data_IF_458170696351
#
_entry.id   IF_458170696351
#
_cell.length_a   1.000
_cell.length_b   1.000
_cell.length_c   1.000
_cell.angle_alpha   90.00
_cell.angle_beta   90.00
_cell.angle_gamma   90.00
#
_symmetry.space_group_name_H-M   'P 1'
#
loop_
_entity.id
_entity.type
_entity.pdbx_description
1 polymer ?
#
# COMPACT_ATOMS: atom_id res chain seq x y z
N UNK A 1 -55.83 7.10 -12.55
CA UNK A 1 -55.71 6.00 -11.23
C UNK A 1 -54.35 5.69 -11.75
N UNK A 2 -53.15 6.38 -11.82
CA UNK A 2 -51.41 6.19 -12.03
C UNK A 2 -50.76 4.69 -11.02
N UNK A 3 -50.99 3.55 -11.29
CA UNK A 3 -50.03 3.02 -9.57
C UNK A 3 -48.99 2.96 -9.76
N UNK A 4 -48.66 3.34 -8.21
CA UNK A 4 -47.97 3.95 -7.58
C UNK A 4 -47.16 2.55 -7.21
N UNK A 5 -46.65 1.42 -7.52
CA UNK A 5 -46.32 0.36 -7.01
C UNK A 5 -44.62 -0.13 -7.45
N UNK A 6 -43.98 1.24 -8.46
CA UNK A 6 -42.49 1.02 -9.21
C UNK A 6 -41.77 1.43 -8.68
N UNK A 7 -41.87 2.04 -7.15
CA UNK A 7 -40.72 2.80 -6.34
C UNK A 7 -39.94 2.38 -5.29
N UNK A 8 -40.98 0.84 -5.12
CA UNK A 8 -39.91 0.70 -4.17
C UNK A 8 -39.00 -0.78 -3.89
N UNK A 9 -39.09 -0.93 -5.39
CA UNK A 9 -37.95 -1.96 -5.75
C UNK A 9 -36.40 -1.84 -5.56
N UNK A 10 -36.02 -0.42 -5.63
CA UNK A 10 -34.75 0.49 -5.36
C UNK A 10 -34.07 1.21 -3.88
N UNK A 11 -35.39 0.94 -3.32
CA UNK A 11 -34.76 1.06 -1.57
C UNK A 11 -33.50 0.01 -1.08
N UNK A 12 -32.44 0.42 -1.24
CA UNK A 12 -31.54 -0.23 -0.53
C UNK A 12 -31.23 0.56 0.69
N UNK A 13 -31.94 0.73 1.14
CA UNK A 13 -32.00 1.11 2.95
C UNK A 13 -32.05 0.22 4.17
N UNK A 14 -32.42 -1.53 3.78
CA UNK A 14 -32.34 -2.39 4.36
C UNK A 14 -31.35 -2.96 4.24
N UNK A 15 -29.91 -2.75 4.74
CA UNK A 15 -28.82 -3.26 4.87
C UNK A 15 -28.76 -4.56 5.93
N UNK A 16 -28.82 -5.44 5.92
CA UNK A 16 -28.53 -7.15 6.51
C UNK A 16 -27.26 -6.84 7.60
N UNK A 17 -26.45 -5.79 6.79
CA UNK A 17 -24.83 -5.85 7.32
C UNK A 17 -24.87 -4.37 8.17
N UNK A 18 -24.64 -4.50 9.71
CA UNK A 18 -24.51 -4.33 10.96
C UNK A 18 -23.56 -2.46 10.48
N UNK A 19 -22.24 -2.60 9.36
CA UNK A 19 -21.26 -2.19 8.55
C UNK A 19 -20.70 -2.74 7.66
N UNK A 20 -21.60 -1.84 6.30
CA UNK A 20 -20.86 -2.46 5.62
C UNK A 20 -19.60 -2.11 4.88
N UNK A 21 -18.77 -1.01 5.09
CA UNK A 21 -17.03 -0.52 5.27
C UNK A 21 -16.42 -1.35 5.61
N UNK A 22 -16.76 -2.47 6.37
CA UNK A 22 -15.94 -3.43 6.71
C UNK A 22 -15.47 -4.60 5.24
N UNK A 23 -16.57 -4.80 4.15
CA UNK A 23 -16.52 -5.27 3.00
C UNK A 23 -15.93 -4.84 2.01
N UNK A 24 -15.31 -3.33 1.92
CA UNK A 24 -14.47 -2.63 1.37
C UNK A 24 -12.93 -2.96 1.04
N UNK A 25 -12.29 -2.66 -0.04
CA UNK A 25 -11.03 -3.55 0.05
C UNK A 25 -9.85 -3.01 0.65
N UNK A 26 -10.18 -1.50 0.61
CA UNK A 26 -9.39 -0.43 1.36
C UNK A 26 -9.59 -0.20 3.21
N UNK A 27 -10.76 -1.53 3.97
CA UNK A 27 -11.21 -1.45 5.38
C UNK A 27 -10.06 -1.28 6.09
N UNK A 28 -9.68 -0.82 6.87
CA UNK A 28 -8.83 -0.66 8.26
C UNK A 28 -8.97 -0.72 9.36
N UNK A 29 -9.34 -1.89 9.85
CA UNK A 29 -10.54 -2.22 11.68
C UNK A 29 -9.82 -1.02 12.62
N UNK A 30 -10.68 -0.25 13.15
CA UNK A 30 -9.92 0.50 14.24
C UNK A 30 -9.46 -0.32 15.34
N UNK A 31 -9.81 -1.30 16.28
CA UNK A 31 -8.50 -2.24 16.55
C UNK A 31 -8.32 -3.41 15.85
N UNK A 32 -6.68 -3.34 16.02
CA UNK A 32 -5.96 -4.61 15.07
C UNK A 32 -5.75 -5.83 16.49
N UNK A 33 -6.53 -6.30 16.60
CA UNK A 33 -6.55 -7.59 17.90
C UNK A 33 -5.75 -8.54 17.55
N UNK A 34 -4.33 -8.78 18.32
CA UNK A 34 -3.67 -10.28 18.56
C UNK A 34 -2.69 -9.87 17.22
N UNK A 35 -1.89 -8.72 17.13
CA UNK A 35 -0.79 -8.19 16.41
C UNK A 35 0.07 -7.42 16.79
N UNK A 36 -0.16 -7.40 18.12
CA UNK A 36 0.88 -6.40 18.77
C UNK A 36 2.47 -6.49 18.57
N UNK A 37 2.70 -8.06 18.80
CA UNK A 37 4.15 -8.34 18.32
C UNK A 37 4.59 -8.23 17.41
N UNK A 38 3.99 -8.57 16.19
CA UNK A 38 4.11 -8.15 14.97
C UNK A 38 4.66 -6.97 14.52
N UNK A 39 3.42 -6.15 14.55
CA UNK A 39 3.47 -4.49 14.41
C UNK A 39 4.75 -4.12 15.22
N UNK A 40 5.04 -4.64 16.84
CA UNK A 40 6.38 -3.91 17.46
C UNK A 40 7.82 -4.27 16.11
N UNK A 41 7.37 -5.54 16.02
CA UNK A 41 8.55 -5.99 14.98
C UNK A 41 8.81 -5.18 14.11
N UNK A 42 7.67 -5.06 13.24
CA UNK A 42 7.25 -4.02 12.07
C UNK A 42 7.89 -2.49 12.70
N UNK A 43 7.23 -2.26 13.65
CA UNK A 43 7.73 -0.48 13.57
C UNK A 43 9.15 -0.58 14.13
N UNK A 44 9.71 -1.51 14.71
CA UNK A 44 10.92 -1.53 15.58
C UNK A 44 12.30 -1.65 13.93
N UNK A 45 11.99 -2.75 12.86
CA UNK A 45 12.36 -2.72 11.56
C UNK A 45 12.69 -1.17 11.35
N UNK A 46 11.07 -0.53 11.21
CA UNK A 46 11.16 0.89 10.02
C UNK A 46 11.46 1.67 10.76
N UNK A 47 11.97 1.99 12.36
CA UNK A 47 12.23 2.70 13.11
C UNK A 47 13.72 4.06 12.81
N UNK A 48 14.38 3.30 12.09
CA UNK A 48 15.95 4.34 10.85
C UNK A 48 15.69 4.90 10.09
N UNK A 49 14.23 4.75 9.15
CA UNK A 49 13.94 5.21 8.26
C UNK A 49 13.44 6.52 8.91
N UNK A 50 12.47 6.39 9.83
CA UNK A 50 12.26 8.06 10.55
C UNK A 50 13.44 8.92 11.23
N UNK A 51 14.49 8.34 11.38
CA UNK A 51 15.57 9.73 11.39
C UNK A 51 16.79 9.51 9.75
N UNK A 52 15.72 9.23 9.05
CA UNK A 52 16.64 9.59 7.41
C UNK A 52 17.41 8.00 7.30
N UNK A 53 17.77 7.57 8.00
CA UNK A 53 18.80 6.09 8.04
C UNK A 53 17.91 5.37 7.13
N UNK A 54 18.93 4.29 6.77
CA UNK A 54 18.29 2.79 5.92
C UNK A 54 17.30 1.93 7.31
N UNK A 55 16.41 1.83 6.25
CA UNK A 55 15.51 0.36 7.67
C UNK A 55 16.01 -0.69 6.99
N UNK A 56 15.72 -1.89 7.97
CA UNK A 56 15.54 -3.41 7.68
C UNK A 56 14.68 -3.83 7.14
N UNK A 57 15.02 -5.00 5.73
CA UNK A 57 14.19 -5.49 5.03
C UNK A 57 13.16 -6.27 5.78
N UNK A 58 12.53 -6.38 5.66
CA UNK A 58 11.04 -7.40 6.42
C UNK A 58 10.67 -8.23 5.49
N UNK A 59 10.42 -9.73 5.89
CA UNK A 59 9.81 -10.62 4.96
C UNK A 59 8.46 -11.10 6.07
N UNK A 60 7.25 -10.50 5.63
CA UNK A 60 5.71 -11.01 6.05
C UNK A 60 5.52 -12.52 5.54
N UNK A 61 5.55 -13.32 6.19
CA UNK A 61 4.92 -14.60 5.51
C UNK A 61 4.25 -15.45 6.57
N UNK A 62 3.28 -15.60 6.11
CA UNK A 62 1.87 -16.25 6.95
C UNK A 62 0.56 -16.87 5.59
N UNK A 63 -0.16 -17.29 5.95
CA UNK A 63 -1.53 -17.72 5.13
C UNK A 63 -1.98 -16.15 4.62
N UNK A 64 -2.81 -17.08 3.78
CA UNK A 64 -4.25 -15.39 3.11
C UNK A 64 -5.12 -15.06 4.06
N UNK A 65 -5.78 -14.23 4.34
CA UNK A 65 -6.09 -13.51 5.23
C UNK A 65 -5.59 -13.48 6.78
N UNK A 66 -4.47 -13.35 7.20
CA UNK A 66 -4.17 -12.97 8.30
C UNK A 66 -3.48 -11.74 8.83
N UNK A 67 -4.24 -10.59 7.86
CA UNK A 67 -3.83 -9.32 8.03
C UNK A 67 -2.49 -8.91 7.69
N UNK A 68 -1.56 -9.49 7.09
CA UNK A 68 -0.29 -9.08 6.72
C UNK A 68 -0.67 -7.35 5.88
N UNK A 69 -1.41 -7.30 4.87
CA UNK A 69 -1.58 -6.26 4.27
C UNK A 69 -1.86 -5.19 4.67
N UNK A 70 -3.31 -5.56 5.56
CA UNK A 70 -3.93 -4.34 6.81
C UNK A 70 -2.57 -3.82 7.78
N UNK A 71 -2.11 -4.72 8.19
CA UNK A 71 -0.78 -4.37 8.97
C UNK A 71 0.59 -3.40 8.36
N UNK A 72 0.60 -3.55 7.30
CA UNK A 72 1.40 -2.95 6.63
C UNK A 72 0.72 -1.69 5.87
N UNK A 73 -0.60 -1.31 6.37
CA UNK A 73 -1.50 -0.29 5.53
C UNK A 73 -1.22 0.50 6.69
N UNK A 74 -1.57 -0.08 8.03
CA UNK A 74 -1.66 0.14 9.69
C UNK A 74 -0.27 1.44 9.47
N UNK A 75 0.93 0.49 9.65
CA UNK A 75 2.40 1.12 9.89
C UNK A 75 2.64 2.59 8.74
N UNK A 76 1.97 1.91 7.84
CA UNK A 76 2.52 3.22 6.23
C UNK A 76 1.81 5.02 7.05
N UNK A 77 0.42 4.30 7.21
CA UNK A 77 -0.93 5.50 7.67
C UNK A 77 -0.09 6.47 8.96
N UNK A 78 0.41 5.24 9.81
CA UNK A 78 1.56 5.63 11.12
C UNK A 78 2.42 6.65 10.53
N UNK A 79 3.09 5.99 9.75
CA UNK A 79 4.59 6.74 9.34
C UNK A 79 3.97 7.95 8.24
N UNK A 80 3.25 7.98 7.43
CA UNK A 80 2.79 9.34 7.12
C UNK A 80 2.49 10.71 7.72
N UNK A 81 1.64 10.27 8.83
CA UNK A 81 1.12 10.89 9.37
C UNK A 81 2.47 11.51 10.91
N UNK A 82 3.32 10.85 11.28
CA UNK A 82 4.63 10.89 11.85
C UNK A 82 5.65 11.73 11.39
N UNK A 83 5.85 11.59 9.84
CA UNK A 83 7.39 11.32 9.31
C UNK A 83 7.36 12.02 7.95
N UNK A 84 8.19 12.38 7.15
CA UNK A 84 8.37 12.83 5.62
C UNK A 84 8.91 11.41 4.87
N UNK A 85 9.02 10.89 5.61
CA UNK A 85 9.07 8.93 4.65
C UNK A 85 8.11 8.59 3.75
N UNK A 86 8.49 9.08 2.59
CA UNK A 86 7.67 8.47 1.44
C UNK A 86 7.65 6.74 1.85
N UNK A 87 5.95 6.18 1.97
CA UNK A 87 5.76 4.95 1.80
C UNK A 87 4.71 4.60 0.53
N UNK A 88 5.46 3.71 -0.42
CA UNK A 88 4.96 2.94 -1.18
C UNK A 88 4.40 1.34 -1.51
N UNK A 89 3.12 1.39 -1.69
CA UNK A 89 2.52 -0.14 -1.60
C UNK A 89 2.63 -0.72 -2.96
N UNK A 90 3.20 -1.64 -3.35
CA UNK A 90 3.17 -2.53 -5.09
C UNK A 90 2.51 -3.78 -4.78
N UNK A 91 1.21 -3.75 -5.41
CA UNK A 91 0.53 -4.94 -5.56
C UNK A 91 1.21 -5.82 -6.79
N UNK A 92 1.63 -7.12 -6.14
CA UNK A 92 2.65 -7.71 -7.48
C UNK A 92 1.99 -8.88 -8.14
N UNK A 93 0.65 -9.19 -7.50
CA UNK A 93 -0.57 -9.82 -8.23
C UNK A 93 -0.73 -9.06 -9.80
N UNK A 94 -0.80 -7.78 -9.49
CA UNK A 94 -0.70 -5.92 -10.69
C UNK A 94 0.15 -5.97 -11.53
N UNK A 95 1.34 -6.18 -10.62
CA UNK A 95 2.68 -5.06 -11.13
C UNK A 95 3.48 -6.32 -10.64
N UNK A 96 3.48 -7.34 -11.81
CA UNK A 96 4.28 -8.60 -11.44
C UNK A 96 5.82 -8.74 -12.21
N UNK A 97 6.08 -7.28 -13.15
CA UNK A 97 7.64 -7.30 -13.48
C UNK A 97 8.20 -5.60 -12.88
N UNK A 98 9.81 -6.35 -13.07
CA UNK A 98 10.61 -5.07 -12.05
C UNK A 98 10.04 -4.18 -13.15
N UNK A 99 10.31 -4.01 -14.41
CA UNK A 99 9.20 -2.56 -14.89
C UNK A 99 8.22 -1.96 -14.34
N UNK A 100 7.20 -2.96 -14.14
CA UNK A 100 5.74 -1.81 -13.74
C UNK A 100 6.10 -1.80 -12.17
N UNK A 101 6.55 -2.60 -11.67
CA UNK A 101 7.02 -2.32 -10.06
C UNK A 101 7.59 -0.91 -9.77
N UNK A 102 8.85 -1.16 -10.51
CA UNK A 102 9.50 0.42 -10.19
C UNK A 102 8.81 1.48 -11.54
N UNK A 103 7.54 1.35 -12.21
CA UNK A 103 6.78 2.45 -12.67
C UNK A 103 5.70 3.05 -11.75
N UNK A 104 5.67 1.90 -10.83
CA UNK A 104 4.87 2.47 -9.39
C UNK A 104 5.59 3.39 -8.61
N UNK A 105 6.71 2.81 -8.49
CA UNK A 105 7.98 3.63 -7.24
C UNK A 105 8.06 5.07 -8.10
N UNK A 106 8.27 4.90 -9.24
CA UNK A 106 8.28 6.20 -10.25
C UNK A 106 6.94 7.41 -9.81
N UNK A 107 5.78 6.72 -10.18
CA UNK A 107 4.78 7.56 -9.76
C UNK A 107 4.81 7.88 -8.53
N UNK A 108 5.02 6.96 -7.39
CA UNK A 108 4.91 7.51 -5.70
C UNK A 108 5.86 8.88 -5.21
N UNK A 109 7.03 8.89 -6.57
CA UNK A 109 7.93 9.12 -6.18
C UNK A 109 8.13 10.60 -6.60
N UNK A 110 7.39 10.89 -8.06
CA UNK A 110 7.53 11.90 -8.88
C UNK A 110 5.96 12.64 -8.79
N UNK A 111 5.37 12.08 -8.68
CA UNK A 111 3.79 12.21 -8.76
C UNK A 111 2.97 12.37 -9.70
N UNK A 112 3.58 11.73 -11.52
CA UNK A 112 2.95 11.67 -12.14
C UNK A 112 3.84 10.30 -12.79
N UNK A 113 3.03 9.83 -13.82
CA UNK A 113 3.62 8.65 -14.92
C UNK A 113 4.68 8.50 -15.60
N UNK A 114 5.36 7.97 -15.44
CA UNK A 114 6.62 7.78 -16.01
C UNK A 114 6.13 8.06 -17.88
N UNK A 115 6.78 8.32 -18.52
CA UNK A 115 6.52 8.97 -20.02
C UNK A 115 6.18 7.11 -20.76
N UNK A 116 5.35 7.25 -21.17
CA UNK A 116 4.49 5.74 -22.17
C UNK A 116 5.58 5.25 -23.16
N UNK A 117 6.15 5.51 -23.58
CA UNK A 117 7.17 5.21 -24.48
C UNK A 117 9.00 4.97 -24.64
N UNK A 118 9.69 3.99 -24.88
CA UNK A 118 10.83 4.36 -24.90
C UNK A 118 11.38 4.48 -23.73
N UNK A 119 11.28 4.89 -22.46
CA UNK A 119 12.25 4.07 -21.33
C UNK A 119 12.52 3.02 -20.98
N UNK A 120 13.86 3.11 -20.94
CA UNK A 120 14.76 1.72 -20.60
C UNK A 120 14.33 1.60 -18.57
N UNK A 121 14.48 0.49 -18.27
CA UNK A 121 14.11 -0.11 -17.04
C UNK A 121 15.76 0.42 -16.27
N UNK A 122 17.18 0.64 -16.68
CA UNK A 122 18.00 1.24 -16.47
C UNK A 122 17.59 2.71 -15.77
N UNK A 123 16.75 3.50 -17.16
CA UNK A 123 16.74 4.76 -16.97
C UNK A 123 16.07 5.20 -15.78
N UNK A 124 14.42 4.13 -15.67
CA UNK A 124 14.18 4.29 -14.67
C UNK A 124 13.97 4.43 -13.34
N UNK A 125 15.04 3.31 -13.43
CA UNK A 125 15.65 2.78 -12.33
C UNK A 125 16.64 3.99 -12.10
N UNK A 126 17.50 4.73 -12.47
CA UNK A 126 18.20 5.82 -12.21
C UNK A 126 17.65 7.02 -11.56
N UNK A 127 16.61 7.12 -12.36
CA UNK A 127 15.81 8.79 -11.99
C UNK A 127 15.06 8.43 -10.70
N UNK A 128 14.28 6.97 -10.13
CA UNK A 128 13.81 7.16 -8.90
C UNK A 128 14.98 6.98 -8.27
N UNK A 129 16.24 6.24 -8.11
CA UNK A 129 17.23 6.33 -6.98
C UNK A 129 18.28 7.79 -7.14
N UNK A 130 18.27 8.55 -8.35
CA UNK A 130 19.04 9.90 -8.16
C UNK A 130 18.06 10.97 -7.17
N UNK A 131 16.57 10.75 -7.77
CA UNK A 131 15.52 11.35 -7.39
C UNK A 131 15.44 11.49 -5.64
N UNK A 132 15.58 10.44 -5.28
CA UNK A 132 15.93 10.49 -3.65
C UNK A 132 16.76 10.27 -2.49
N UNK A 133 18.40 10.07 -3.73
CA UNK A 133 19.52 10.75 -2.88
C UNK A 133 19.84 12.61 -3.10
N UNK A 134 18.86 13.28 -4.39
CA UNK A 134 19.09 14.70 -4.53
C UNK A 134 18.04 15.32 -2.87
N UNK A 135 16.85 14.85 -3.13
CA UNK A 135 15.91 14.80 -1.88
C UNK A 135 16.30 14.83 -0.95
N UNK A 136 17.65 13.87 -0.32
CA UNK A 136 17.76 12.75 1.09
C UNK A 136 16.91 12.17 1.45
N UNK A 137 15.73 11.54 0.73
CA UNK A 137 14.59 11.17 1.35
C UNK A 137 14.59 9.58 1.51
N UNK A 138 14.40 8.80 2.09
CA UNK A 138 13.76 7.64 2.45
C UNK A 138 12.54 7.13 1.88
N UNK A 139 13.05 6.37 1.02
CA UNK A 139 11.01 5.69 0.65
C UNK A 139 11.31 4.47 1.40
N UNK A 140 10.09 3.55 1.88
CA UNK A 140 10.08 2.26 2.39
C UNK A 140 8.86 2.08 1.51
N UNK A 141 9.36 0.29 0.56
CA UNK A 141 8.75 -0.09 -0.03
C UNK A 141 8.10 -1.40 0.30
N UNK A 142 6.18 -1.43 0.00
CA UNK A 142 6.31 -2.28 0.34
C UNK A 142 5.59 -3.50 -0.84
N UNK A 143 6.35 -4.72 -1.25
CA UNK A 143 6.02 -5.25 -2.11
C UNK A 143 4.97 -6.72 -1.60
N UNK A 144 3.54 -5.96 -2.00
CA UNK A 144 2.64 -7.16 -1.47
C UNK A 144 2.19 -7.96 -2.64
N UNK A 145 1.68 -9.81 -1.89
CA UNK A 145 2.19 -10.71 -3.04
C UNK A 145 2.76 -10.65 -4.09
N UNK A 146 4.17 -11.06 -2.98
CA UNK A 146 5.63 -10.90 -3.50
C UNK A 146 5.52 -12.29 -4.26
N UNK A 147 4.99 -13.47 -4.14
CA UNK A 147 4.64 -15.21 -4.83
C UNK A 147 4.56 -14.91 -6.10
N UNK A 148 3.59 -13.66 -6.70
CA UNK A 148 3.41 -13.44 -8.23
C UNK A 148 4.69 -13.03 -9.10
N UNK A 149 5.48 -13.08 -8.39
CA UNK A 149 6.79 -12.66 -9.22
C UNK A 149 7.79 -13.52 -9.32
N UNK A 150 7.57 -14.85 -8.84
CA UNK A 150 8.74 -16.16 -9.30
C UNK A 150 7.56 -16.87 -10.12
#
# INVERSE_FOLDING_TARGET
MADDSDEEMLSWDESVFRNEHVFEIDYVPESFLHRESQMESLKYALKPAVRGSRPLNVMAQGPPGTGKTTSVQILFDELRAQTEVKTIRVNCQVNSTRYAIFSQLFKGVFEYEPPSSGISFKKLFSQVTDKLVEDDEVLVVALDDVNYLF
#
